data_IF_851001232729
#
_entry.id   IF_851001232729
#
_cell.length_a   1.000
_cell.length_b   1.000
_cell.length_c   1.000
_cell.angle_alpha   90.00
_cell.angle_beta   90.00
_cell.angle_gamma   90.00
#
_symmetry.space_group_name_H-M   'P 1'
#
loop_
_entity.id
_entity.type
_entity.pdbx_description
1 polymer ?
#
# COMPACT_ATOMS: atom_id res chain seq x y z
N UNK A 1 23.43 -45.11 -21.86
CA UNK A 1 22.25 -44.68 -22.07
C UNK A 1 21.71 -43.60 -22.94
N UNK A 2 20.28 -43.29 -23.09
CA UNK A 2 19.90 -42.53 -24.03
C UNK A 2 20.00 -41.10 -23.39
N UNK A 3 20.23 -40.03 -24.39
CA UNK A 3 20.40 -38.46 -23.98
C UNK A 3 19.77 -38.03 -23.21
N UNK A 4 18.54 -38.46 -23.59
CA UNK A 4 17.19 -37.85 -22.79
C UNK A 4 17.09 -38.61 -21.93
N UNK A 5 17.10 -39.43 -21.23
CA UNK A 5 17.17 -39.72 -19.58
C UNK A 5 18.34 -39.31 -18.59
N UNK A 6 19.30 -39.39 -19.34
CA UNK A 6 20.18 -38.37 -18.71
C UNK A 6 19.29 -36.73 -18.31
N UNK A 7 18.88 -36.22 -19.22
CA UNK A 7 18.60 -35.46 -19.09
C UNK A 7 17.14 -34.78 -18.08
N UNK A 8 16.62 -36.34 -18.17
CA UNK A 8 15.47 -36.44 -17.20
C UNK A 8 16.14 -36.50 -15.98
N UNK A 9 16.76 -36.88 -15.66
CA UNK A 9 17.53 -37.55 -14.66
C UNK A 9 17.83 -35.90 -13.67
N UNK A 10 18.88 -35.27 -14.75
CA UNK A 10 18.92 -34.31 -14.20
C UNK A 10 17.81 -32.91 -13.63
N UNK A 11 17.21 -32.68 -14.83
CA UNK A 11 15.89 -32.08 -14.19
C UNK A 11 15.14 -32.49 -13.31
N UNK A 12 14.77 -33.54 -12.73
CA UNK A 12 14.51 -33.87 -11.91
C UNK A 12 14.99 -33.80 -10.64
N UNK A 13 16.19 -33.85 -10.52
CA UNK A 13 16.63 -33.90 -9.12
C UNK A 13 16.57 -32.05 -8.41
N UNK A 14 16.09 -32.38 -7.01
CA UNK A 14 15.94 -31.59 -5.95
C UNK A 14 16.72 -30.47 -5.81
N UNK A 15 18.45 -30.73 -5.73
CA UNK A 15 18.98 -29.55 -6.59
C UNK A 15 19.28 -29.29 -7.29
N UNK A 16 18.21 -29.34 -8.77
CA UNK A 16 18.75 -28.59 -9.92
C UNK A 16 17.43 -27.20 -9.41
N UNK A 17 16.20 -27.80 -9.30
CA UNK A 17 15.10 -26.67 -9.13
C UNK A 17 15.71 -25.65 -7.57
N UNK A 18 16.25 -26.31 -6.71
CA UNK A 18 17.41 -24.93 -5.88
C UNK A 18 18.20 -24.39 -6.19
N UNK A 19 18.93 -24.96 -7.12
CA UNK A 19 20.05 -24.23 -8.29
C UNK A 19 19.45 -23.06 -8.73
N UNK A 20 18.65 -23.60 -9.67
CA UNK A 20 18.20 -22.50 -11.00
C UNK A 20 17.03 -21.50 -9.74
N UNK A 21 16.41 -21.29 -8.39
CA UNK A 21 16.20 -20.67 -7.75
C UNK A 21 16.91 -20.06 -7.11
N UNK A 22 18.34 -20.50 -6.55
CA UNK A 22 18.57 -19.26 -5.75
C UNK A 22 19.69 -18.56 -7.35
N UNK A 23 19.89 -18.69 -8.37
CA UNK A 23 20.03 -18.16 -9.47
C UNK A 23 19.28 -17.25 -10.05
N UNK A 24 17.85 -17.21 -9.74
CA UNK A 24 16.99 -16.35 -9.80
C UNK A 24 17.02 -15.36 -8.69
N UNK A 25 17.40 -15.97 -7.72
CA UNK A 25 17.01 -14.67 -6.46
C UNK A 25 18.50 -13.78 -6.85
N UNK A 26 19.81 -14.10 -6.81
CA UNK A 26 20.95 -13.64 -7.49
C UNK A 26 20.44 -12.91 -8.32
N UNK A 27 20.08 -13.19 -9.65
CA UNK A 27 19.35 -12.09 -10.98
C UNK A 27 18.95 -10.78 -10.16
N UNK A 28 17.54 -11.37 -9.41
CA UNK A 28 17.28 -10.17 -9.29
C UNK A 28 17.30 -9.39 -8.34
N UNK A 29 18.84 -9.68 -7.06
CA UNK A 29 19.17 -8.56 -6.59
C UNK A 29 20.42 -8.13 -7.47
N UNK A 30 21.00 -8.46 -8.28
CA UNK A 30 21.91 -8.10 -9.02
C UNK A 30 21.04 -6.51 -10.46
N UNK A 31 19.93 -7.17 -10.49
CA UNK A 31 18.74 -5.98 -11.05
C UNK A 31 18.68 -5.18 -10.24
N UNK A 32 18.45 -5.11 -9.01
CA UNK A 32 18.36 -4.32 -8.01
C UNK A 32 18.98 -3.65 -7.67
N UNK A 33 20.42 -3.81 -7.60
CA UNK A 33 21.66 -2.96 -7.78
C UNK A 33 22.14 -2.50 -8.64
N UNK A 34 21.50 -2.08 -9.59
CA UNK A 34 21.80 -1.46 -11.02
C UNK A 34 21.49 -0.12 -10.45
N UNK A 35 22.95 1.12 -11.16
CA UNK A 35 22.28 2.27 -11.04
C UNK A 35 21.61 2.85 -12.24
N UNK A 36 20.29 3.53 -11.95
CA UNK A 36 19.76 3.80 -13.00
C UNK A 36 20.03 5.45 -13.07
N UNK A 37 20.88 6.05 -12.68
CA UNK A 37 21.52 7.57 -12.79
C UNK A 37 22.39 7.19 -13.97
N UNK A 38 23.40 6.51 -13.70
CA UNK A 38 24.61 6.19 -14.10
C UNK A 38 25.39 5.06 -14.66
N UNK A 39 24.70 4.88 -15.81
CA UNK A 39 24.97 3.81 -16.88
C UNK A 39 26.17 3.23 -17.09
N UNK A 40 27.13 4.05 -17.32
CA UNK A 40 28.90 4.05 -17.24
C UNK A 40 29.44 3.67 -16.07
N UNK A 41 29.08 3.22 -15.09
CA UNK A 41 29.23 2.99 -13.96
C UNK A 41 30.18 1.85 -13.82
N UNK A 42 31.27 1.88 -13.14
CA UNK A 42 32.20 -0.23 -12.78
C UNK A 42 31.22 -0.57 -12.30
N UNK A 43 30.18 -0.44 -11.30
CA UNK A 43 29.37 -1.36 -10.85
C UNK A 43 28.49 -1.99 -11.89
N UNK A 44 27.51 -0.94 -12.83
CA UNK A 44 26.89 -1.58 -13.72
C UNK A 44 28.01 -2.36 -14.85
N UNK A 45 28.99 -2.23 -14.98
CA UNK A 45 29.81 -3.12 -15.92
C UNK A 45 29.86 -4.29 -15.48
N UNK A 46 29.91 -4.14 -14.20
CA UNK A 46 30.32 -5.87 -13.62
C UNK A 46 29.02 -6.64 -13.48
N UNK A 47 27.69 -5.30 -13.48
CA UNK A 47 26.58 -6.45 -13.12
C UNK A 47 26.33 -6.72 -14.54
N UNK A 48 26.26 -6.61 -15.71
CA UNK A 48 26.17 -6.71 -17.19
C UNK A 48 27.34 -7.95 -16.90
N UNK A 49 28.09 -8.41 -16.85
CA UNK A 49 28.76 -9.64 -17.04
C UNK A 49 27.99 -10.38 -16.03
N UNK A 50 27.36 -10.21 -15.21
CA UNK A 50 26.57 -10.90 -14.10
C UNK A 50 25.24 -11.42 -15.17
N UNK A 51 24.65 -10.91 -15.71
CA UNK A 51 23.52 -10.68 -16.44
C UNK A 51 23.97 -11.56 -17.87
N UNK A 52 25.26 -11.80 -18.23
CA UNK A 52 25.26 -12.50 -19.24
C UNK A 52 25.46 -13.82 -18.42
N UNK A 53 26.11 -14.56 -17.42
CA UNK A 53 26.27 -15.30 -17.08
C UNK A 53 24.78 -15.86 -16.51
N UNK A 54 24.08 -15.35 -15.57
CA UNK A 54 23.10 -15.33 -15.52
C UNK A 54 21.74 -16.56 -16.44
N UNK A 55 22.11 -15.41 -17.95
CA UNK A 55 21.51 -15.42 -19.01
C UNK A 55 21.93 -17.27 -19.53
N UNK A 56 22.75 -17.42 -19.47
CA UNK A 56 23.57 -18.78 -19.75
C UNK A 56 23.16 -19.77 -19.41
N UNK A 57 23.00 -19.66 -17.46
CA UNK A 57 22.52 -20.65 -16.92
C UNK A 57 20.81 -21.53 -17.38
N UNK A 58 20.38 -19.97 -17.63
CA UNK A 58 18.77 -20.23 -18.13
C UNK A 58 18.45 -20.83 -19.30
N UNK A 59 19.94 -20.55 -20.61
CA UNK A 59 19.61 -21.16 -21.71
C UNK A 59 20.01 -22.46 -21.59
N UNK A 60 20.95 -22.82 -20.81
CA UNK A 60 21.24 -24.27 -20.48
C UNK A 60 20.26 -24.59 -19.73
N UNK A 61 19.37 -24.57 -18.88
CA UNK A 61 18.07 -25.25 -18.05
C UNK A 61 16.91 -25.13 -19.35
N UNK A 62 17.32 -24.39 -20.05
CA UNK A 62 15.85 -24.52 -21.61
C UNK A 62 15.98 -24.92 -22.17
N UNK A 63 17.59 -25.83 -22.57
CA UNK A 63 17.53 -26.74 -23.47
C UNK A 63 17.93 -28.38 -22.58
N UNK A 64 18.05 -28.21 -21.54
CA UNK A 64 17.69 -29.16 -20.93
C UNK A 64 16.27 -30.01 -20.64
N UNK A 65 15.42 -28.93 -20.24
CA UNK A 65 13.76 -28.93 -20.75
C UNK A 65 13.07 -29.22 -21.67
N UNK A 66 13.46 -28.87 -22.71
CA UNK A 66 13.59 -28.53 -24.21
C UNK A 66 13.86 -30.77 -24.84
N UNK A 67 14.66 -30.86 -23.82
CA UNK A 67 15.55 -32.01 -24.55
C UNK A 67 14.75 -33.20 -23.81
N UNK A 68 14.48 -32.80 -22.96
CA UNK A 68 13.92 -33.82 -21.77
C UNK A 68 12.35 -34.10 -21.95
N UNK A 69 11.56 -32.85 -22.03
CA UNK A 69 9.90 -32.63 -22.16
C UNK A 69 9.85 -33.04 -23.91
N UNK A 70 10.51 -32.47 -24.54
CA UNK A 70 10.33 -32.58 -26.10
C UNK A 70 9.28 -31.37 -26.52
N UNK A 71 9.21 -30.77 -27.79
CA UNK A 71 8.71 -29.88 -28.47
C UNK A 71 7.31 -29.71 -28.17
N UNK A 72 6.83 -30.68 -28.89
CA UNK A 72 5.00 -29.90 -29.63
C UNK A 72 4.19 -31.37 -29.01
N UNK A 73 4.80 -32.80 -29.48
CA UNK A 73 3.65 -33.63 -29.54
C UNK A 73 3.31 -34.41 -28.54
N UNK A 74 3.36 -33.97 -27.64
CA UNK A 74 2.72 -34.86 -26.68
C UNK A 74 2.10 -34.34 -25.64
N UNK A 75 0.96 -34.90 -24.40
CA UNK A 75 0.46 -33.88 -23.53
C UNK A 75 1.33 -32.84 -22.33
N UNK A 76 2.39 -33.18 -22.45
CA UNK A 76 3.99 -32.59 -21.48
C UNK A 76 4.68 -31.84 -22.21
N UNK A 77 4.47 -31.52 -22.99
CA UNK A 77 5.65 -30.40 -23.77
C UNK A 77 5.72 -29.30 -23.87
N UNK A 78 7.06 -28.87 -23.65
CA UNK A 78 7.40 -27.53 -23.53
C UNK A 78 6.55 -26.65 -24.09
N UNK A 79 6.56 -26.34 -25.48
CA UNK A 79 5.50 -25.47 -26.15
C UNK A 79 4.55 -25.59 -25.41
N UNK A 80 3.27 -26.08 -24.69
CA UNK A 80 2.03 -26.15 -24.33
C UNK A 80 1.83 -25.89 -23.03
N UNK A 81 2.91 -25.31 -22.11
CA UNK A 81 3.32 -24.85 -21.02
C UNK A 81 3.59 -23.54 -20.87
N UNK A 82 2.75 -22.55 -20.92
CA UNK A 82 2.59 -20.81 -20.69
C UNK A 82 3.89 -20.62 -19.92
N UNK A 83 4.57 -21.36 -18.76
CA UNK A 83 5.67 -21.10 -17.94
C UNK A 83 6.61 -21.18 -18.92
N UNK A 84 7.19 -22.56 -19.39
CA UNK A 84 8.15 -22.47 -20.56
C UNK A 84 8.37 -21.76 -21.49
N UNK A 85 7.04 -21.29 -21.80
CA UNK A 85 6.61 -20.36 -23.41
C UNK A 85 7.44 -19.04 -22.89
N UNK A 86 7.29 -18.35 -21.70
CA UNK A 86 7.61 -17.73 -20.84
C UNK A 86 9.26 -17.57 -20.18
N UNK A 87 9.51 -18.73 -19.88
CA UNK A 87 11.35 -18.82 -19.97
C UNK A 87 11.80 -18.33 -21.46
N UNK A 88 11.36 -19.42 -22.31
CA UNK A 88 12.03 -19.15 -23.42
C UNK A 88 11.81 -17.75 -24.33
N UNK A 89 10.94 -17.12 -24.13
CA UNK A 89 10.58 -15.79 -24.93
C UNK A 89 11.83 -14.75 -24.32
N UNK A 90 11.98 -15.39 -22.48
CA UNK A 90 12.73 -14.25 -21.99
C UNK A 90 14.26 -14.91 -21.97
N UNK A 91 14.62 -15.98 -22.39
CA UNK A 91 15.81 -16.29 -23.00
C UNK A 91 16.47 -16.26 -24.60
N UNK A 92 15.55 -16.10 -25.76
CA UNK A 92 15.81 -15.43 -26.84
C UNK A 92 15.63 -14.20 -26.89
N UNK A 93 14.94 -13.33 -26.17
CA UNK A 93 15.36 -11.46 -25.96
C UNK A 93 16.99 -10.94 -26.00
N UNK A 94 17.59 -11.90 -26.19
CA UNK A 94 19.74 -11.74 -25.86
C UNK A 94 19.81 -11.24 -27.62
N UNK A 95 20.78 -10.06 -27.48
CA UNK A 95 20.82 -9.53 -28.67
C UNK A 95 20.99 -10.09 -30.33
N UNK A 96 21.43 -11.93 -30.53
CA UNK A 96 21.23 -12.36 -31.35
C UNK A 96 19.93 -12.37 -32.55
N UNK A 97 18.80 -12.51 -32.19
CA UNK A 97 17.88 -12.23 -32.87
C UNK A 97 17.09 -11.04 -32.83
N UNK A 98 17.45 -10.08 -33.37
CA UNK A 98 17.64 -9.07 -33.85
C UNK A 98 17.05 -8.93 -35.24
N UNK A 99 17.49 -10.15 -36.04
CA UNK A 99 17.58 -10.15 -37.16
C UNK A 99 16.25 -10.30 -37.91
N UNK A 100 15.11 -9.31 -38.12
CA UNK A 100 14.16 -9.06 -38.86
C UNK A 100 12.81 -10.13 -38.72
N UNK A 101 12.20 -9.33 -37.38
CA UNK A 101 10.79 -8.63 -37.38
C UNK A 101 10.01 -8.39 -36.29
N UNK A 102 10.50 -6.73 -36.38
CA UNK A 102 9.32 -5.99 -34.83
C UNK A 102 10.00 -4.71 -34.79
N UNK A 103 10.10 -3.66 -35.76
CA UNK A 103 11.14 -2.50 -35.01
C UNK A 103 9.63 -1.46 -34.51
N UNK A 104 8.86 -2.12 -34.05
CA UNK A 104 8.03 -1.43 -33.03
C UNK A 104 7.93 -1.46 -31.40
N UNK A 105 9.33 -1.57 -30.98
CA UNK A 105 9.70 -1.40 -29.53
C UNK A 105 10.75 -0.39 -29.21
N UNK A 106 10.69 0.45 -28.51
CA UNK A 106 11.01 1.95 -28.39
C UNK A 106 12.37 1.38 -27.37
N UNK A 107 13.84 1.99 -28.51
CA UNK A 107 15.11 1.43 -28.26
C UNK A 107 15.45 2.19 -27.05
N UNK A 108 15.51 1.45 -25.64
CA UNK A 108 15.91 1.69 -24.73
C UNK A 108 15.40 0.99 -23.59
N UNK A 109 14.77 -0.39 -24.07
CA UNK A 109 14.56 -1.31 -22.80
C UNK A 109 15.62 -2.34 -22.21
N UNK A 110 16.56 -1.94 -21.70
CA UNK A 110 17.68 -2.70 -21.10
C UNK A 110 16.96 -4.06 -21.17
N UNK A 111 17.62 -4.86 -21.34
CA UNK A 111 17.77 -6.42 -21.41
C UNK A 111 17.33 -6.80 -20.29
N UNK A 112 17.50 -6.11 -18.74
CA UNK A 112 17.73 -6.07 -17.52
C UNK A 112 15.49 -6.23 -17.07
N UNK A 113 14.70 -5.14 -18.11
CA UNK A 113 13.65 -5.08 -17.40
C UNK A 113 12.73 -6.05 -17.77
N UNK A 114 13.11 -6.65 -18.51
CA UNK A 114 12.30 -8.46 -18.71
C UNK A 114 12.67 -9.45 -18.25
N UNK A 115 13.81 -9.30 -17.40
CA UNK A 115 13.87 -10.63 -16.36
C UNK A 115 12.23 -10.58 -15.51
N UNK A 116 12.40 -9.50 -14.77
CA UNK A 116 11.27 -8.96 -13.72
C UNK A 116 10.24 -9.67 -13.96
N UNK A 117 9.69 -10.36 -14.86
CA UNK A 117 8.37 -11.07 -15.64
C UNK A 117 8.58 -12.35 -15.35
N UNK A 118 9.61 -12.89 -15.53
CA UNK A 118 10.06 -14.52 -14.87
C UNK A 118 9.94 -14.51 -12.95
N UNK A 119 10.05 -13.76 -12.58
CA UNK A 119 10.25 -13.60 -11.23
C UNK A 119 8.46 -13.58 -10.52
N UNK A 120 7.73 -13.95 -11.61
CA UNK A 120 6.46 -14.27 -10.84
C UNK A 120 5.76 -15.35 -11.11
N UNK A 121 5.71 -15.98 -9.94
CA UNK A 121 5.15 -17.15 -9.55
C UNK A 121 3.74 -17.69 -9.78
N UNK A 122 3.72 -18.49 -10.74
CA UNK A 122 2.85 -19.49 -11.01
C UNK A 122 1.23 -19.05 -10.57
N UNK A 123 1.50 -19.51 -9.18
CA UNK A 123 0.69 -19.73 -7.53
C UNK A 123 0.03 -18.26 -7.66
N UNK A 124 0.86 -17.31 -7.69
CA UNK A 124 0.65 -15.95 -7.15
C UNK A 124 0.17 -15.34 -8.55
N UNK A 125 0.52 -15.49 -9.69
CA UNK A 125 0.07 -14.91 -11.14
C UNK A 125 -1.71 -15.69 -11.36
N UNK A 126 -1.46 -16.76 -11.12
CA UNK A 126 -3.13 -17.85 -11.31
C UNK A 126 -3.69 -16.88 -10.00
N UNK A 127 -3.25 -16.51 -8.96
CA UNK A 127 -4.24 -16.24 -7.88
C UNK A 127 -5.07 -14.39 -8.62
N UNK A 128 -3.98 -13.83 -8.87
CA UNK A 128 -4.22 -12.79 -9.36
C UNK A 128 -5.38 -12.88 -10.68
N UNK A 129 -4.60 -13.36 -11.84
CA UNK A 129 -5.66 -13.20 -12.78
C UNK A 129 -7.19 -13.85 -12.36
N UNK A 130 -7.41 -14.99 -11.53
CA UNK A 130 -8.42 -15.26 -11.03
C UNK A 130 -9.19 -14.16 -10.30
N UNK A 131 -8.39 -13.68 -9.37
CA UNK A 131 -9.05 -12.81 -8.31
C UNK A 131 -9.73 -11.56 -9.62
N UNK A 132 -8.43 -11.38 -10.17
CA UNK A 132 -8.90 -9.89 -11.41
C UNK A 132 -9.90 -10.26 -12.03
N UNK A 133 -10.54 -11.47 -12.46
CA UNK A 133 -11.49 -11.97 -13.43
C UNK A 133 -12.86 -11.28 -12.83
N UNK A 134 -12.99 -11.33 -11.23
CA UNK A 134 -13.99 -11.00 -10.31
C UNK A 134 -14.36 -9.38 -10.04
N UNK A 135 -12.87 -8.92 -10.40
CA UNK A 135 -12.81 -7.32 -10.40
C UNK A 135 -13.23 -6.24 -11.71
N UNK A 136 -12.68 -7.07 -12.94
CA UNK A 136 -13.81 -6.97 -14.01
C UNK A 136 -14.46 -6.32 -14.45
N UNK A 137 -15.88 -7.08 -13.48
CA UNK A 137 -17.41 -6.66 -14.10
C UNK A 137 -17.31 -5.25 -13.24
N UNK A 138 -16.61 -4.92 -12.17
CA UNK A 138 -16.52 -3.75 -10.96
C UNK A 138 -16.08 -2.50 -11.83
N UNK A 139 -15.04 -2.97 -12.45
CA UNK A 139 -14.00 -1.96 -13.43
C UNK A 139 -14.59 -1.28 -14.47
N UNK A 140 -15.81 -2.42 -15.12
CA UNK A 140 -16.37 -1.47 -16.61
C UNK A 140 -17.62 -0.73 -15.95
N UNK A 141 -18.28 -0.98 -14.72
CA UNK A 141 -19.18 -0.42 -14.17
C UNK A 141 -18.33 1.06 -13.56
N UNK A 142 -18.19 1.10 -12.76
CA UNK A 142 -16.19 2.57 -12.56
C UNK A 142 -16.33 2.99 -13.83
N UNK A 143 -15.79 2.81 -14.63
CA UNK A 143 -15.49 3.42 -15.68
C UNK A 143 -16.85 3.61 -16.50
N UNK A 144 -17.52 3.37 -17.02
CA UNK A 144 -18.38 3.76 -17.37
C UNK A 144 -19.16 4.71 -16.92
N UNK A 145 -19.78 4.84 -14.86
CA UNK A 145 -19.89 6.09 -14.97
C UNK A 145 -18.94 7.25 -14.58
N UNK A 146 -17.58 7.27 -14.70
CA UNK A 146 -16.72 8.20 -14.69
C UNK A 146 -16.82 8.62 -16.16
N UNK A 147 -16.89 7.84 -17.29
CA UNK A 147 -17.06 8.34 -18.58
C UNK A 147 -18.22 9.24 -18.85
N UNK A 148 -19.76 9.07 -17.98
CA UNK A 148 -20.67 10.12 -18.16
C UNK A 148 -20.13 11.28 -17.56
N UNK A 149 -19.71 11.07 -16.40
CA UNK A 149 -18.97 12.37 -15.83
C UNK A 149 -18.16 13.46 -16.67
N UNK A 150 -17.30 12.28 -17.51
CA UNK A 150 -15.74 13.17 -18.05
C UNK A 150 -16.63 13.65 -19.58
N UNK A 151 -17.44 13.53 -19.97
CA UNK A 151 -18.46 13.85 -21.30
C UNK A 151 -19.11 14.76 -20.32
N UNK A 152 -19.34 15.20 -19.75
CA UNK A 152 -19.99 16.29 -18.71
C UNK A 152 -19.24 17.35 -18.51
N UNK A 153 -18.21 16.99 -17.55
CA UNK A 153 -17.26 17.53 -17.51
C UNK A 153 -15.98 18.75 -18.74
N UNK A 154 -16.17 18.05 -20.28
CA UNK A 154 -15.45 18.33 -21.34
C UNK A 154 -16.53 19.38 -22.35
N UNK A 155 -18.03 19.51 -21.84
CA UNK A 155 -18.83 19.94 -22.28
C UNK A 155 -18.57 21.54 -21.86
N UNK A 156 -18.37 21.24 -20.47
CA UNK A 156 -18.18 22.38 -19.29
C UNK A 156 -17.16 23.32 -19.23
N UNK A 157 -15.66 22.52 -19.40
CA UNK A 157 -14.53 22.79 -19.02
C UNK A 157 -13.28 22.81 -20.14
N UNK A 158 -13.64 22.20 -21.69
CA UNK A 158 -12.65 22.35 -22.60
C UNK A 158 -12.28 23.36 -22.81
N UNK A 159 -11.17 23.41 -23.42
CA UNK A 159 -9.70 24.60 -23.15
C UNK A 159 -10.28 26.05 -22.52
N UNK A 160 -10.30 25.70 -21.55
CA UNK A 160 -10.44 26.84 -20.27
C UNK A 160 -9.33 26.71 -19.38
N UNK A 161 -8.38 25.42 -19.58
CA UNK A 161 -7.27 25.11 -18.43
C UNK A 161 -6.24 25.97 -18.50
N UNK A 162 -5.85 26.85 -19.69
CA UNK A 162 -4.87 27.28 -19.65
C UNK A 162 -4.11 28.51 -18.89
N UNK A 163 -2.85 28.81 -18.71
CA UNK A 163 -2.54 29.99 -17.64
C UNK A 163 -1.37 30.60 -17.92
N UNK A 164 -1.31 31.85 -18.69
CA UNK A 164 0.53 32.64 -18.17
C UNK A 164 1.12 31.94 -16.69
N UNK A 165 2.48 31.80 -16.88
CA UNK A 165 3.16 32.09 -15.72
C UNK A 165 3.15 33.00 -14.67
N UNK A 166 2.40 34.39 -15.94
CA UNK A 166 2.28 35.74 -15.33
C UNK A 166 1.23 35.63 -15.03
N UNK A 167 0.60 36.35 -13.60
CA UNK A 167 -1.01 36.31 -13.50
C UNK A 167 -1.67 37.52 -14.14
N UNK A 168 -1.28 38.20 -14.56
CA UNK A 168 -1.37 39.68 -15.23
C UNK A 168 -1.79 39.54 -16.40
N UNK A 169 -1.32 38.31 -17.54
CA UNK A 169 -1.95 38.08 -18.39
C UNK A 169 -2.69 37.16 -18.81
N UNK A 170 -4.00 37.61 -19.40
CA UNK A 170 -5.07 36.37 -20.00
C UNK A 170 -5.18 35.65 -21.21
N UNK A 171 -4.43 36.40 -21.99
CA UNK A 171 -4.39 35.66 -23.52
C UNK A 171 -2.88 35.31 -23.88
N UNK A 172 -3.27 33.94 -24.56
CA UNK A 172 -1.71 33.61 -25.18
C UNK A 172 -0.86 34.63 -26.09
N UNK A 173 -1.64 35.58 -25.96
CA UNK A 173 -1.08 36.81 -27.28
C UNK A 173 -0.19 37.29 -26.55
N UNK A 174 -0.73 38.54 -25.25
CA UNK A 174 -0.24 39.16 -24.42
C UNK A 174 1.06 38.39 -23.54
N UNK A 175 0.62 36.66 -23.08
CA UNK A 175 1.88 35.84 -22.48
C UNK A 175 2.95 35.76 -23.48
N UNK A 176 3.77 36.78 -23.37
CA UNK A 176 4.78 36.85 -24.20
C UNK A 176 5.88 37.77 -23.78
N UNK A 177 7.26 37.65 -24.17
CA UNK A 177 8.75 38.03 -23.52
C UNK A 177 9.01 37.71 -21.83
N UNK A 178 9.36 38.13 -21.02
CA UNK A 178 9.61 38.71 -20.01
C UNK A 178 9.21 39.12 -18.75
N UNK A 179 9.17 38.31 -17.64
CA UNK A 179 8.79 39.00 -16.00
C UNK A 179 9.43 38.98 -15.56
N UNK A 180 8.94 39.75 -13.94
CA UNK A 180 9.53 39.36 -12.83
C UNK A 180 9.34 39.18 -11.61
N UNK A 181 10.46 37.87 -11.35
CA UNK A 181 9.24 36.76 -10.23
C UNK A 181 10.05 37.19 -9.02
N UNK A 182 9.47 37.19 -8.05
CA UNK A 182 10.30 37.67 -6.93
C UNK A 182 9.84 36.68 -6.30
N UNK A 183 11.51 36.15 -5.28
CA UNK A 183 11.81 34.79 -4.62
C UNK A 183 11.23 35.37 -2.97
N UNK A 184 10.96 34.05 -2.13
CA UNK A 184 10.52 34.53 -1.21
C UNK A 184 11.49 35.29 -0.06
N UNK A 185 12.64 36.15 -0.48
CA UNK A 185 13.23 37.06 -0.28
C UNK A 185 12.74 38.21 -0.67
N UNK A 186 12.18 38.49 -1.48
CA UNK A 186 11.99 39.46 -2.11
C UNK A 186 12.86 40.14 -3.41
N UNK A 187 13.59 39.15 -3.93
CA UNK A 187 15.03 39.11 -5.13
C UNK A 187 13.92 39.03 -6.16
N UNK A 188 14.36 40.02 -7.22
CA UNK A 188 13.47 40.14 -8.56
C UNK A 188 14.21 39.48 -9.45
N UNK A 189 13.76 37.74 -9.99
CA UNK A 189 14.13 37.30 -11.10
C UNK A 189 13.77 37.38 -12.20
N UNK A 190 14.46 37.35 -13.45
CA UNK A 190 13.59 37.17 -14.87
C UNK A 190 13.03 36.20 -15.22
N UNK A 191 12.45 35.58 -15.25
CA UNK A 191 11.83 34.42 -16.21
C UNK A 191 10.88 34.99 -17.38
N UNK A 192 11.12 33.96 -18.41
CA UNK A 192 10.62 34.24 -19.46
C UNK A 192 9.01 33.79 -19.43
N UNK A 193 7.64 34.08 -19.86
CA UNK A 193 6.66 34.11 -19.52
C UNK A 193 6.28 32.56 -20.73
N UNK A 194 5.07 31.97 -20.34
CA UNK A 194 4.85 30.77 -20.95
C UNK A 194 3.70 30.28 -20.94
N UNK A 195 2.78 29.91 -22.22
CA UNK A 195 1.47 30.08 -21.96
C UNK A 195 1.44 27.96 -22.12
N UNK A 196 1.08 27.72 -20.53
CA UNK A 196 1.20 26.19 -20.34
C UNK A 196 -1.00 25.79 -19.94
N UNK A 197 -0.91 24.25 -20.15
CA UNK A 197 -2.40 24.00 -19.75
C UNK A 197 -1.78 23.82 -18.59
N UNK A 198 -3.05 23.20 -17.26
CA UNK A 198 -2.77 22.66 -16.74
C UNK A 198 -3.04 20.89 -16.75
N UNK A 199 -2.03 20.22 -15.88
CA UNK A 199 -1.62 19.24 -15.60
C UNK A 199 -2.63 18.12 -16.20
N UNK A 200 -3.70 18.78 -14.64
CA UNK A 200 -5.43 17.99 -14.89
C UNK A 200 -5.96 18.88 -15.69
N UNK A 201 -6.73 18.54 -16.79
CA UNK A 201 -7.69 19.34 -17.53
C UNK A 201 -8.66 18.82 -17.87
N UNK A 202 -9.61 19.34 -18.81
CA UNK A 202 -11.09 18.31 -19.54
C UNK A 202 -10.84 18.74 -21.07
N UNK A 203 -10.15 19.09 -21.68
CA UNK A 203 -9.84 19.35 -23.15
C UNK A 203 -10.08 17.55 -23.74
N UNK A 204 -9.90 17.03 -23.31
CA UNK A 204 -10.61 15.59 -24.08
C UNK A 204 -11.17 14.80 -22.95
N UNK A 205 -12.35 13.74 -23.41
CA UNK A 205 -12.31 12.39 -22.34
C UNK A 205 -11.26 11.72 -21.86
N UNK A 206 -10.41 11.50 -22.60
CA UNK A 206 -9.31 10.84 -21.76
C UNK A 206 -8.86 11.14 -20.32
N UNK A 207 -8.38 12.54 -20.56
CA UNK A 207 -7.93 13.68 -19.64
C UNK A 207 -8.98 13.95 -18.94
N UNK A 208 -9.80 14.59 -18.95
CA UNK A 208 -10.77 14.20 -18.27
C UNK A 208 -11.62 12.73 -17.33
N UNK A 209 -10.95 11.89 -18.04
CA UNK A 209 -11.05 10.31 -17.25
C UNK A 209 -10.09 10.19 -16.30
N UNK A 210 -8.54 11.09 -16.54
CA UNK A 210 -7.54 10.56 -16.04
C UNK A 210 -7.60 12.31 -14.61
N UNK A 211 -8.62 13.09 -14.74
CA UNK A 211 -8.48 13.92 -13.98
C UNK A 211 -9.89 14.11 -12.60
N UNK A 212 -10.92 13.19 -13.32
CA UNK A 212 -11.97 12.78 -12.53
C UNK A 212 -11.07 11.30 -11.70
N UNK A 213 -10.60 10.39 -12.35
CA UNK A 213 -10.07 9.63 -11.63
C UNK A 213 -8.92 10.27 -10.13
N UNK A 214 -8.32 11.41 -10.52
CA UNK A 214 -7.62 11.55 -9.10
C UNK A 214 -8.40 12.27 -8.55
N UNK A 215 -9.39 13.26 -8.55
CA UNK A 215 -10.63 13.28 -7.82
C UNK A 215 -10.87 12.44 -6.91
N UNK A 216 -11.76 11.36 -7.27
CA UNK A 216 -12.23 10.40 -6.95
C UNK A 216 -11.24 9.93 -5.87
N UNK A 217 -9.85 9.50 -6.26
CA UNK A 217 -8.96 8.99 -5.05
C UNK A 217 -8.88 10.22 -4.31
N UNK A 218 -9.46 11.43 -4.02
CA UNK A 218 -9.71 12.26 -2.81
C UNK A 218 -7.90 13.12 -3.27
N UNK A 219 -7.37 13.02 -3.86
CA UNK A 219 -5.58 13.57 -3.97
C UNK A 219 -5.77 14.73 -4.90
N UNK A 220 -5.16 16.15 -4.62
CA UNK A 220 -5.46 17.35 -5.78
C UNK A 220 -6.41 17.49 -6.09
N UNK A 221 -7.86 17.10 -5.52
CA UNK A 221 -9.01 17.68 -6.02
C UNK A 221 -9.24 19.18 -5.67
N UNK A 222 -8.51 19.98 -4.71
CA UNK A 222 -8.74 21.23 -3.82
C UNK A 222 -8.42 21.61 -5.07
N UNK A 223 -7.01 21.69 -5.89
CA UNK A 223 -6.46 22.45 -6.68
C UNK A 223 -7.23 22.29 -8.08
N UNK A 224 -7.95 21.24 -7.98
CA UNK A 224 -8.76 21.09 -9.43
C UNK A 224 -10.08 21.85 -9.82
N UNK A 225 -10.46 21.87 -8.38
CA UNK A 225 -11.64 22.16 -8.26
C UNK A 225 -11.25 23.78 -8.37
N UNK A 226 -10.62 24.65 -7.81
CA UNK A 226 -10.12 25.74 -7.72
C UNK A 226 -9.85 26.40 -9.08
N UNK A 227 -8.84 25.72 -10.23
CA UNK A 227 -8.79 25.95 -11.38
C UNK A 227 -10.46 25.78 -12.22
N UNK A 228 -11.35 25.13 -12.03
CA UNK A 228 -12.35 25.19 -12.53
C UNK A 228 -13.28 26.29 -12.14
N UNK A 229 -13.34 26.61 -10.68
CA UNK A 229 -14.14 28.08 -10.73
C UNK A 229 -13.14 29.24 -10.91
N UNK A 230 -11.82 29.40 -10.95
CA UNK A 230 -11.29 30.30 -12.04
C UNK A 230 -11.40 30.16 -13.50
N UNK A 231 -11.59 29.40 -13.76
CA UNK A 231 -11.77 28.59 -15.10
C UNK A 231 -12.87 29.82 -16.02
N UNK A 232 -12.45 30.69 -16.65
CA UNK A 232 -13.09 31.66 -18.04
C UNK A 232 -13.41 31.36 -19.12
N UNK A 233 -12.96 32.01 -20.38
CA UNK A 233 -13.78 31.73 -21.58
C UNK A 233 -12.13 30.65 -22.17
N UNK A 234 -12.74 30.15 -23.33
CA UNK A 234 -11.68 29.02 -24.34
C UNK A 234 -10.57 29.70 -24.84
N UNK A 235 -9.34 29.71 -24.24
CA UNK A 235 -8.09 29.99 -24.90
C UNK A 235 -7.86 31.34 -23.80
N UNK A 236 -8.54 31.77 -22.60
CA UNK A 236 -8.18 32.50 -21.55
C UNK A 236 -7.68 31.84 -20.50
N UNK A 237 -6.94 32.19 -19.30
CA UNK A 237 -6.07 32.35 -18.30
C UNK A 237 -7.42 32.38 -17.22
N UNK A 238 -7.31 32.01 -15.85
CA UNK A 238 -8.16 32.05 -15.10
C UNK A 238 -7.78 33.40 -14.20
N UNK A 239 -9.23 33.71 -13.77
CA UNK A 239 -9.57 34.86 -12.81
C UNK A 239 -10.22 34.46 -11.64
N UNK A 240 -9.55 34.54 -10.32
CA UNK A 240 -9.80 34.32 -9.54
C UNK A 240 -11.57 34.68 -9.06
N UNK A 241 -11.70 33.29 -8.36
CA UNK A 241 -13.63 33.57 -8.20
C UNK A 241 -14.24 34.04 -9.12
N UNK A 242 -13.88 33.44 -10.48
CA UNK A 242 -14.61 33.98 -11.72
C UNK A 242 -16.35 32.94 -11.75
N UNK A 243 -16.37 31.67 -12.05
CA UNK A 243 -17.04 31.22 -11.68
C UNK A 243 -17.34 30.05 -10.73
N UNK A 244 -17.70 30.78 -9.45
CA UNK A 244 -18.26 29.55 -8.20
C UNK A 244 -19.24 28.41 -8.18
N UNK A 245 -20.04 28.45 -9.62
CA UNK A 245 -20.54 27.74 -9.89
C UNK A 245 -20.42 26.38 -10.29
N UNK A 246 -19.24 26.54 -10.65
CA UNK A 246 -17.97 25.07 -10.87
C UNK A 246 -18.53 24.23 -9.89
N UNK A 247 -18.37 24.85 -8.71
CA UNK A 247 -18.38 23.66 -7.43
C UNK A 247 -18.87 22.71 -7.01
N UNK A 248 -20.64 23.21 -7.75
CA UNK A 248 -21.53 22.20 -7.75
C UNK A 248 -21.39 21.36 -8.30
N UNK A 249 -20.35 21.32 -9.46
CA UNK A 249 -20.08 19.24 -10.52
C UNK A 249 -19.35 18.84 -9.43
N UNK A 250 -18.52 19.25 -8.65
CA UNK A 250 -17.74 18.43 -7.97
C UNK A 250 -18.35 17.94 -6.54
N UNK A 251 -19.50 18.91 -5.91
CA UNK A 251 -19.97 18.49 -5.15
C UNK A 251 -21.45 17.17 -5.46
N UNK A 252 -21.60 17.58 -6.52
CA UNK A 252 -22.35 16.40 -6.74
C UNK A 252 -21.93 15.43 -7.44
N UNK A 253 -20.34 15.26 -7.88
CA UNK A 253 -19.90 13.96 -8.45
C UNK A 253 -19.31 13.46 -6.91
N UNK A 254 -19.14 14.19 -5.88
CA UNK A 254 -18.82 13.58 -4.71
C UNK A 254 -20.09 12.92 -4.00
N UNK A 255 -21.44 13.57 -4.01
CA UNK A 255 -21.95 12.47 -3.35
C UNK A 255 -22.72 11.40 -4.09
N UNK A 256 -22.76 11.72 -5.48
CA UNK A 256 -23.55 10.78 -6.53
C UNK A 256 -22.84 9.50 -6.69
N UNK A 257 -21.31 10.20 -6.79
CA UNK A 257 -20.04 8.88 -7.22
C UNK A 257 -19.75 7.76 -6.43
N UNK A 258 -19.39 8.26 -5.26
CA UNK A 258 -19.56 7.17 -4.07
C UNK A 258 -20.37 6.80 -3.86
N UNK A 259 -22.11 7.40 -3.36
CA UNK A 259 -22.94 6.87 -3.28
C UNK A 259 -23.61 5.56 -4.45
N UNK A 260 -22.79 5.43 -5.64
CA UNK A 260 -23.55 4.27 -6.85
C UNK A 260 -22.55 3.66 -6.27
N UNK A 261 -21.19 4.11 -6.38
CA UNK A 261 -19.82 3.25 -6.53
C UNK A 261 -19.93 2.25 -5.27
N UNK A 262 -20.05 2.81 -4.10
CA UNK A 262 -19.50 1.90 -2.80
C UNK A 262 -21.03 1.30 -2.70
N UNK A 263 -22.25 1.45 -2.84
CA UNK A 263 -23.12 0.44 -3.33
C UNK A 263 -23.02 -0.17 -4.21
N UNK A 264 -22.85 -0.44 -5.33
CA UNK A 264 -22.54 -1.10 -6.14
C UNK A 264 -21.16 -2.38 -6.04
N UNK A 265 -20.25 -1.47 -5.17
CA UNK A 265 -19.00 -2.66 -5.01
C UNK A 265 -19.13 -3.64 -3.71
N UNK A 266 -20.00 -2.67 -2.74
CA UNK A 266 -20.29 -3.64 -1.63
C UNK A 266 -20.91 -4.68 -1.83
N UNK A 267 -22.10 -4.49 -2.80
CA UNK A 267 -23.31 -5.38 -2.94
C UNK A 267 -22.15 -6.82 -3.65
N UNK A 268 -21.67 -6.27 -4.67
CA UNK A 268 -20.83 -7.28 -5.52
C UNK A 268 -20.07 -8.34 -4.35
N UNK A 269 -19.65 -7.30 -3.63
CA UNK A 269 -18.31 -8.13 -2.22
C UNK A 269 -19.22 -9.28 -1.49
N UNK A 270 -20.58 -8.52 -1.24
CA UNK A 270 -21.23 -9.69 -0.29
C UNK A 270 -22.09 -11.20 -1.46
N UNK A 271 -22.20 -10.67 -2.59
CA UNK A 271 -22.36 -11.62 -3.52
C UNK A 271 -21.47 -12.83 -3.65
N UNK A 272 -20.42 -12.10 -3.85
CA UNK A 272 -18.80 -12.92 -4.36
C UNK A 272 -18.81 -14.01 -2.85
N UNK A 273 -18.54 -13.19 -1.99
CA UNK A 273 -18.53 -13.95 -0.37
C UNK A 273 -19.35 -15.20 -0.35
N UNK A 274 -20.97 -14.45 -0.18
CA UNK A 274 -21.97 -15.39 -0.09
C UNK A 274 -21.83 -16.71 -1.35
N UNK A 275 -21.37 -16.53 -2.02
CA UNK A 275 -21.08 -17.49 -3.35
C UNK A 275 -19.92 -18.56 -2.92
N UNK A 276 -18.95 -18.07 -2.28
CA UNK A 276 -17.62 -18.39 -1.52
C UNK A 276 -18.04 -19.01 -0.78
N UNK A 277 -18.29 -18.76 0.67
CA UNK A 277 -18.44 -19.30 1.55
C UNK A 277 -20.50 -20.85 1.55
N UNK A 278 -20.50 -20.57 0.34
CA UNK A 278 -21.87 -21.60 0.23
C UNK A 278 -21.19 -22.32 -0.90
N UNK A 279 -20.20 -22.37 -1.82
CA UNK A 279 -19.22 -23.37 -2.31
C UNK A 279 -18.20 -23.99 -1.68
N UNK A 280 -17.57 -23.50 -0.02
CA UNK A 280 -17.28 -24.17 1.32
C UNK A 280 -17.68 -25.06 1.64
N UNK A 281 -19.25 -24.79 1.88
CA UNK A 281 -20.02 -25.30 2.67
C UNK A 281 -20.58 -26.66 1.79
N UNK A 282 -20.47 -26.70 0.61
CA UNK A 282 -20.96 -27.82 -0.40
C UNK A 282 -19.99 -29.15 -0.09
N UNK A 283 -19.34 -29.31 0.73
CA UNK A 283 -18.63 -30.64 1.16
C UNK A 283 -19.18 -31.53 2.49
N UNK A 284 -20.24 -30.67 3.15
CA UNK A 284 -20.72 -31.87 4.10
C UNK A 284 -22.30 -31.34 4.49
N UNK A 285 -22.93 -32.40 4.43
CA UNK A 285 -24.12 -32.35 4.71
C UNK A 285 -25.13 -31.65 6.13
N UNK A 286 -24.57 -31.07 6.88
CA UNK A 286 -23.67 -30.50 8.09
C UNK A 286 -24.59 -28.96 8.05
N UNK A 287 -25.66 -28.72 8.35
CA UNK A 287 -26.15 -26.81 8.71
C UNK A 287 -24.91 -26.48 9.52
N UNK A 288 -24.98 -25.25 8.92
CA UNK A 288 -23.56 -23.90 9.72
C UNK A 288 -23.32 -23.99 10.68
N UNK A 289 -24.41 -24.25 11.46
CA UNK A 289 -25.06 -23.81 13.28
C UNK A 289 -23.97 -25.22 13.95
N UNK A 290 -24.19 -26.24 12.87
CA UNK A 290 -24.40 -27.93 13.69
C UNK A 290 -22.88 -28.12 13.16
N UNK A 291 -22.05 -27.61 12.33
CA UNK A 291 -20.28 -27.40 12.27
C UNK A 291 -19.72 -26.53 13.54
N UNK A 292 -20.05 -25.28 13.53
CA UNK A 292 -20.04 -24.73 14.64
C UNK A 292 -19.80 -25.18 16.09
N UNK A 293 -21.11 -26.06 16.46
CA UNK A 293 -21.01 -26.68 17.25
C UNK A 293 -20.01 -27.95 17.59
N UNK A 294 -20.11 -28.56 16.87
CA UNK A 294 -18.68 -29.86 16.41
C UNK A 294 -17.56 -29.56 16.67
N UNK A 295 -17.48 -28.04 15.82
CA UNK A 295 -15.86 -27.26 15.87
C UNK A 295 -15.35 -26.99 17.73
N UNK A 296 -16.48 -26.57 17.80
CA UNK A 296 -16.54 -26.39 19.60
C UNK A 296 -16.05 -26.93 20.52
N UNK A 297 -17.15 -28.19 20.21
CA UNK A 297 -16.56 -29.30 21.11
C UNK A 297 -15.52 -30.02 21.25
N UNK A 298 -14.61 -30.25 19.48
CA UNK A 298 -14.10 -30.71 19.77
C UNK A 298 -12.31 -29.80 20.15
N UNK A 299 -12.31 -28.34 19.84
CA UNK A 299 -11.58 -27.50 20.12
C UNK A 299 -11.34 -26.78 21.60
N UNK A 300 -12.40 -27.31 21.96
CA UNK A 300 -12.82 -26.30 23.65
C UNK A 300 -11.79 -27.08 24.21
N UNK A 301 -10.53 -26.20 25.21
CA UNK A 301 -10.06 -27.02 26.01
C UNK A 301 -10.55 -26.19 27.47
N UNK A 302 -10.34 -27.04 28.91
CA UNK A 302 -10.68 -26.15 29.91
C UNK A 302 -10.06 -25.53 30.14
N UNK A 303 -10.29 -24.21 30.54
CA UNK A 303 -9.85 -23.00 31.21
C UNK A 303 -9.08 -23.44 32.33
N UNK A 304 -7.60 -23.57 32.44
CA UNK A 304 -7.28 -24.18 33.75
C UNK A 304 -7.09 -22.49 34.73
N UNK A 305 -7.77 -22.07 35.78
CA UNK A 305 -7.52 -21.09 36.42
C UNK A 305 -6.92 -21.75 37.95
N UNK A 306 -5.93 -21.64 38.13
CA UNK A 306 -4.95 -21.32 39.12
C UNK A 306 -5.84 -21.19 40.31
N UNK A 307 -5.52 -21.68 41.30
CA UNK A 307 -6.36 -21.78 42.87
C UNK A 307 -5.45 -22.34 43.79
N UNK A 308 -4.86 -21.49 44.63
CA UNK A 308 -3.78 -21.98 45.91
C UNK A 308 -4.40 -23.27 46.85
N UNK A 309 -3.48 -24.17 47.44
CA UNK A 309 -4.43 -25.50 47.77
C UNK A 309 -4.30 -25.17 49.49
N UNK A 310 -3.57 -24.74 50.19
CA UNK A 310 -3.77 -24.12 51.14
C UNK A 310 -4.48 -23.23 51.39
N UNK A 311 -6.22 -23.15 51.82
CA UNK A 311 -7.03 -22.11 52.63
C UNK A 311 -6.70 -21.53 53.41
N UNK A 312 -5.76 -21.82 54.62
CA UNK A 312 -5.49 -21.14 55.70
C UNK A 312 -4.09 -20.39 55.70
N UNK A 313 -3.59 -20.20 54.14
CA UNK A 313 -2.23 -19.89 53.80
C UNK A 313 -2.51 -18.12 53.37
N UNK A 314 -1.49 -16.93 54.03
CA UNK A 314 -1.25 -16.25 53.47
C UNK A 314 -1.70 -15.91 51.96
N UNK A 315 -1.02 -16.44 51.15
CA UNK A 315 -1.16 -16.80 49.76
C UNK A 315 -2.62 -16.31 49.33
N UNK A 316 -3.66 -17.70 49.66
CA UNK A 316 -5.06 -17.59 49.72
C UNK A 316 -5.59 -16.18 49.50
N UNK A 317 -5.26 -15.39 51.23
CA UNK A 317 -5.67 -14.68 51.17
C UNK A 317 -5.41 -13.30 50.16
N UNK A 318 -4.44 -13.39 49.53
CA UNK A 318 -3.97 -12.14 48.73
C UNK A 318 -4.47 -12.85 47.05
N UNK A 319 -4.59 -13.98 47.26
CA UNK A 319 -5.33 -14.60 45.51
C UNK A 319 -6.57 -13.73 45.81
N UNK A 320 -7.50 -14.14 46.77
CA UNK A 320 -8.79 -13.85 47.01
C UNK A 320 -9.28 -12.24 46.45
N UNK A 321 -8.24 -11.56 47.09
CA UNK A 321 -8.23 -10.05 46.87
C UNK A 321 -7.95 -9.88 45.39
N UNK A 322 -7.01 -10.47 44.63
CA UNK A 322 -6.58 -10.26 43.03
C UNK A 322 -7.54 -10.45 42.35
N UNK A 323 -8.17 -11.89 42.73
CA UNK A 323 -8.80 -12.58 42.01
C UNK A 323 -10.73 -11.26 41.95
N UNK A 324 -10.64 -10.52 43.09
CA UNK A 324 -12.22 -9.93 43.40
C UNK A 324 -12.58 -9.26 42.54
N UNK A 325 -13.90 -9.50 42.35
CA UNK A 325 -14.32 -8.45 41.72
C UNK A 325 -14.30 -6.54 41.30
N UNK A 326 -14.23 -6.44 42.95
CA UNK A 326 -13.74 -5.10 43.64
C UNK A 326 -12.10 -4.27 43.08
N UNK A 327 -11.41 -5.41 42.86
CA UNK A 327 -10.13 -4.93 43.05
C UNK A 327 -10.10 -5.03 41.01
N UNK A 328 -10.68 -5.82 40.61
CA UNK A 328 -10.54 -5.70 39.18
C UNK A 328 -11.07 -4.15 39.05
N UNK A 329 -12.12 -3.82 39.64
CA UNK A 329 -13.09 -2.33 39.12
C UNK A 329 -11.77 -1.40 39.74
N UNK A 330 -11.25 -1.40 40.69
CA UNK A 330 -10.57 -0.18 41.21
C UNK A 330 -9.47 -0.22 40.19
N UNK A 331 -8.67 -1.24 39.95
CA UNK A 331 -7.62 -1.41 38.70
C UNK A 331 -8.00 -0.41 37.41
N UNK A 332 -9.39 -0.51 36.97
CA UNK A 332 -10.09 -0.34 35.86
C UNK A 332 -10.18 1.24 35.88
N UNK A 333 -10.45 1.87 37.16
CA UNK A 333 -11.04 3.06 37.95
C UNK A 333 -9.10 3.70 37.53
N UNK A 334 -8.00 3.13 38.17
CA UNK A 334 -7.08 3.88 38.61
C UNK A 334 -6.31 3.82 36.73
N UNK A 335 -6.56 3.44 35.30
CA UNK A 335 -6.38 3.49 34.74
C UNK A 335 -7.01 4.00 33.78
N UNK A 336 -8.20 4.28 34.29
CA UNK A 336 -9.30 5.77 33.57
C UNK A 336 -9.07 6.95 34.00
N UNK A 337 -8.63 7.31 35.20
CA UNK A 337 -7.92 8.20 35.87
C UNK A 337 -6.74 8.81 35.79
N UNK A 338 -5.95 7.73 35.62
CA UNK A 338 -4.27 8.03 34.71
C UNK A 338 -4.33 8.44 33.14
N UNK A 339 -5.25 8.03 32.52
CA UNK A 339 -5.45 8.15 31.27
C UNK A 339 -6.09 9.65 30.77
N UNK A 340 -7.08 10.19 32.12
CA UNK A 340 -7.52 11.56 32.18
C UNK A 340 -6.38 12.57 32.15
N UNK A 341 -5.47 11.70 33.46
CA UNK A 341 -4.10 13.07 33.52
C UNK A 341 -3.59 13.48 32.84
N UNK A 342 -3.01 12.03 31.54
CA UNK A 342 -2.18 11.63 30.90
C UNK A 342 -2.91 12.88 29.42
N UNK A 343 -4.70 12.84 29.29
CA UNK A 343 -5.27 13.72 28.29
C UNK A 343 -5.07 15.04 28.79
N UNK A 344 -4.96 15.76 30.20
CA UNK A 344 -4.86 17.27 30.94
C UNK A 344 -3.36 17.47 30.27
N UNK A 345 -2.52 17.19 30.01
CA UNK A 345 -1.04 17.93 29.62
C UNK A 345 -1.47 18.57 28.21
N UNK A 346 -1.50 19.85 28.33
CA UNK A 346 -1.46 20.79 27.06
C UNK A 346 -0.37 21.73 26.90
N UNK A 347 -0.15 21.96 25.38
CA UNK A 347 1.48 23.17 25.54
C UNK A 347 0.84 24.74 25.83
N UNK A 348 1.46 25.31 26.18
CA UNK A 348 1.77 26.65 26.60
C UNK A 348 3.06 27.06 25.78
N UNK A 349 2.72 27.96 25.26
CA UNK A 349 3.77 28.93 24.47
C UNK A 349 4.26 29.89 25.36
N UNK A 350 5.68 29.61 25.31
CA UNK A 350 6.52 30.59 26.22
C UNK A 350 6.41 32.26 26.06
N UNK A 351 6.35 32.79 26.42
CA UNK A 351 6.50 33.88 26.15
C UNK A 351 7.46 34.97 26.75
N UNK A 352 8.78 35.03 25.79
CA UNK A 352 9.95 35.49 26.05
C UNK A 352 10.10 37.33 25.97
N UNK A 353 9.20 37.31 26.74
CA UNK A 353 9.15 38.86 27.17
C UNK A 353 10.63 39.28 27.15
N UNK A 354 10.74 41.00 26.54
CA UNK A 354 12.12 41.22 26.12
C UNK A 354 12.69 42.65 27.22
N UNK A 355 11.64 42.74 27.92
CA UNK A 355 11.84 43.28 29.36
C UNK A 355 11.76 42.72 30.51
N UNK A 356 12.99 42.81 30.74
CA UNK A 356 13.33 42.16 32.44
C UNK A 356 12.76 43.00 33.79
N UNK A 357 11.67 42.85 33.77
CA UNK A 357 11.13 43.26 35.43
C UNK A 357 9.74 42.95 36.34
N UNK A 358 8.81 41.99 35.56
CA UNK A 358 7.82 41.46 35.91
C UNK A 358 7.83 39.38 35.87
N UNK A 359 7.93 38.92 36.76
CA UNK A 359 8.22 37.43 36.98
C UNK A 359 6.32 37.18 36.55
N UNK A 360 6.53 36.51 35.23
CA UNK A 360 5.32 36.09 34.21
C UNK A 360 4.80 35.15 36.00
N UNK A 361 3.65 35.19 36.47
CA UNK A 361 3.25 34.21 37.40
C UNK A 361 2.53 33.39 36.69
N UNK A 362 1.81 33.55 35.78
CA UNK A 362 0.86 32.49 35.06
C UNK A 362 1.82 31.72 34.44
N UNK A 363 3.42 31.58 33.91
CA UNK A 363 4.27 30.71 33.41
C UNK A 363 4.33 29.91 34.81
N UNK A 364 4.94 30.62 35.83
CA UNK A 364 5.10 29.74 37.36
C UNK A 364 3.93 28.72 37.51
N UNK A 365 2.78 29.36 37.51
CA UNK A 365 1.73 28.41 37.59
C UNK A 365 1.40 27.53 36.90
N UNK A 366 2.05 27.66 35.33
CA UNK A 366 1.82 26.37 34.79
C UNK A 366 3.23 25.38 34.73
N UNK A 367 4.18 25.37 35.06
CA UNK A 367 5.02 25.11 35.87
C UNK A 367 4.89 24.35 36.75
N UNK A 368 3.99 24.91 38.27
CA UNK A 368 3.07 23.90 38.90
C UNK A 368 2.37 23.04 38.66
N UNK A 369 2.03 23.35 37.75
CA UNK A 369 0.50 22.59 37.08
C UNK A 369 1.53 21.12 36.51
N UNK A 370 2.27 21.55 35.62
CA UNK A 370 2.98 20.25 34.83
C UNK A 370 3.66 19.40 35.96
N UNK A 371 3.86 20.36 37.15
CA UNK A 371 5.17 18.82 38.41
C UNK A 371 3.96 18.50 38.95
N UNK A 372 2.71 18.92 39.11
CA UNK A 372 1.73 18.49 39.96
C UNK A 372 0.92 16.79 38.77
N UNK A 373 0.88 16.99 37.85
CA UNK A 373 0.99 16.18 36.52
C UNK A 373 1.91 15.01 36.52
N UNK A 374 3.12 15.70 36.81
CA UNK A 374 4.32 14.28 37.09
C UNK A 374 4.29 13.66 38.02
N UNK A 375 4.13 14.25 39.45
CA UNK A 375 3.52 13.65 40.99
C UNK A 375 2.52 12.95 40.67
N UNK A 376 1.59 13.21 39.85
CA UNK A 376 0.27 12.27 40.29
C UNK A 376 0.39 11.08 38.93
N UNK A 377 1.15 10.92 38.34
CA UNK A 377 1.68 10.03 37.62
C UNK A 377 2.57 9.32 37.75
N UNK A 378 3.40 9.64 38.55
CA UNK A 378 4.64 9.06 39.53
C UNK A 378 3.89 8.06 40.48
N UNK A 379 2.72 8.61 41.23
CA UNK A 379 1.62 7.83 42.12
C UNK A 379 1.36 6.88 41.72
N UNK A 380 0.62 7.25 40.51
CA UNK A 380 0.15 5.91 39.61
C UNK A 380 0.83 4.65 39.54
N UNK A 381 1.94 4.89 39.20
CA UNK A 381 3.23 4.07 38.25
C UNK A 381 3.73 3.54 39.78
N UNK A 382 3.53 3.66 41.31
CA UNK A 382 3.91 3.27 42.19
C UNK A 382 2.38 2.29 42.58
N UNK A 383 1.25 2.52 42.25
CA UNK A 383 0.44 2.04 42.87
C UNK A 383 0.08 0.79 41.86
N UNK A 384 0.40 0.69 40.41
CA UNK A 384 0.47 -0.59 38.98
C UNK A 384 1.74 -1.06 39.44
N UNK A 385 2.50 -0.88 39.74
CA UNK A 385 3.49 -1.70 40.83
C UNK A 385 3.80 -2.25 41.79
N UNK A 386 2.54 -1.89 42.69
CA UNK A 386 2.39 -2.62 43.94
C UNK A 386 1.14 -3.96 43.13
N UNK A 387 0.29 -3.54 42.02
CA UNK A 387 -0.43 -4.52 41.45
C UNK A 387 0.24 -5.85 41.33
N UNK A 388 1.43 -5.01 40.90
CA UNK A 388 2.11 -6.02 39.76
C UNK A 388 2.71 -7.31 40.76
N UNK A 389 3.22 -6.70 42.16
CA UNK A 389 3.54 -7.33 43.34
C UNK A 389 2.83 -8.32 43.37
N UNK A 390 1.30 -7.49 43.94
CA UNK A 390 0.36 -8.73 44.23
C UNK A 390 -0.23 -9.93 43.42
N UNK A 391 -0.11 -9.58 42.31
CA UNK A 391 -0.45 -10.52 41.06
C UNK A 391 0.29 -11.55 41.01
N UNK A 392 1.47 -11.39 41.05
CA UNK A 392 2.66 -12.14 41.51
C UNK A 392 2.80 -13.07 42.52
N UNK A 393 2.80 -12.48 43.90
CA UNK A 393 2.61 -13.18 44.95
C UNK A 393 1.16 -14.08 44.94
N UNK A 394 -0.04 -13.74 43.63
CA UNK A 394 -1.31 -14.73 44.11
C UNK A 394 -1.00 -15.85 43.47
N UNK A 395 -0.37 -15.65 41.62
CA UNK A 395 -0.08 -16.57 41.05
C UNK A 395 0.97 -17.27 41.21
N UNK A 396 2.12 -16.82 41.89
CA UNK A 396 3.37 -17.21 41.76
C UNK A 396 4.08 -17.30 39.87
N UNK A 397 5.56 -17.03 39.99
CA UNK A 397 5.74 -17.45 38.86
C UNK A 397 5.45 -18.77 38.38
N UNK A 398 5.44 -18.51 36.62
CA UNK A 398 4.63 -20.45 36.17
C UNK A 398 5.98 -20.68 35.85
N UNK A 399 6.69 -21.62 36.93
CA UNK A 399 7.55 -22.80 36.52
C UNK A 399 6.85 -23.47 35.33
N UNK A 400 6.73 -23.50 34.47
CA UNK A 400 6.49 -24.76 33.75
C UNK A 400 7.30 -25.60 33.74
N UNK A 401 6.07 -26.91 34.03
CA UNK A 401 6.07 -27.80 34.48
C UNK A 401 6.98 -28.49 33.23
N UNK A 402 8.48 -28.11 33.38
CA UNK A 402 9.60 -29.38 32.46
C UNK A 402 10.13 -30.49 32.85
N UNK A 403 9.44 -30.94 33.71
CA UNK A 403 9.44 -32.45 34.43
C UNK A 403 8.43 -33.17 34.90
N UNK A 404 7.96 -34.54 34.86
CA UNK A 404 6.58 -35.29 34.85
C UNK A 404 5.72 -34.78 33.84
N UNK A 405 5.81 -35.93 32.90
CA UNK A 405 5.63 -36.95 32.93
C UNK A 405 6.38 -37.77 31.19
#
# INVERSE_FOLDING_TARGET
MSIRRFCHFVVNLRYFDLFIMIVICASSIALATEDPVAENSTRNKILEHFDYAFTGVFTVEMVLKIIDLGVVFHPGAYCRDPWNILDAIVAEMTEEWRIGTLEFLPTGVSESKLLVWRHVSEAVFDCVVSSLRNVFNILIVFCLFQFIFAVIAVQLLQGKFFYCNDASKLSKEECQGQFFEYNEQGVPTVVWRQWNSQGFNYDNVYYAMLTLFTVTTGEGWPTVLKNSMDATYVNQGPIEDYRQEMAIFYVTFFIVFPFFFVNIFVALIIITFQKQGENELFNLELDKNQKRCVDFAINAHPLCRYMPKDRRSWKYRVWRLVVSTPFEYYIMVMIALNTLILMMKYHRQERKTSMATTIDTAQQNYHNYCNTLIFLNSAFTVMFSFECVLKIMAFGPKVSRLFTY
#
